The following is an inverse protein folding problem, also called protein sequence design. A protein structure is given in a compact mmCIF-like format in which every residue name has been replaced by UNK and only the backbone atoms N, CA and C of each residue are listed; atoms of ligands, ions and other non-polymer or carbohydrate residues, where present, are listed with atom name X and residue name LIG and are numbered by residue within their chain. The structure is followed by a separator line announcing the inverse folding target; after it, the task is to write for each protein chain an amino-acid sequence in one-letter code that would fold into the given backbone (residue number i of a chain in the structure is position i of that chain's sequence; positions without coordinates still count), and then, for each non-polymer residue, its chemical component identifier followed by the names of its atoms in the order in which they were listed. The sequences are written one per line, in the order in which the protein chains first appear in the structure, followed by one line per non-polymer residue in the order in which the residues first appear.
data_IF_946589652352
#
_entry.id   IF_946589652352
#
_cell.length_a   1.000
_cell.length_b   1.000
_cell.length_c   1.000
_cell.angle_alpha   90.00
_cell.angle_beta   90.00
_cell.angle_gamma   90.00
#
_symmetry.space_group_name_H-M   'P 1'
#
loop_
_entity.id
_entity.type
_entity.pdbx_description
1 polymer ?
#
# COMPACT_ATOMS: atom_id res chain seq x y z
N UNK A 1 11.49 26.89 28.84
CA UNK A 1 11.80 27.18 27.50
C UNK A 1 13.21 26.73 26.69
N UNK A 2 12.28 25.16 26.21
CA UNK A 2 13.80 24.37 25.80
C UNK A 2 12.65 23.61 24.50
N UNK A 3 13.17 23.44 23.19
CA UNK A 3 12.33 23.60 22.41
C UNK A 3 12.09 21.58 21.93
N UNK A 4 10.29 21.40 22.16
CA UNK A 4 9.76 20.04 22.11
C UNK A 4 10.44 19.86 20.75
N UNK A 5 10.80 18.19 20.39
CA UNK A 5 11.27 17.58 19.45
C UNK A 5 10.60 17.07 18.33
N UNK A 6 10.80 18.08 16.85
CA UNK A 6 10.31 17.71 15.94
C UNK A 6 9.98 16.40 15.69
N UNK A 7 8.96 16.46 15.09
CA UNK A 7 8.52 14.82 13.98
C UNK A 7 10.05 14.45 13.47
N UNK A 8 10.58 13.14 14.39
CA UNK A 8 11.63 12.53 13.87
C UNK A 8 11.09 12.56 11.86
N UNK A 9 12.36 13.49 11.35
CA UNK A 9 12.77 13.63 10.29
C UNK A 9 12.96 12.06 9.44
N UNK A 10 13.54 11.09 10.48
CA UNK A 10 13.84 9.79 10.42
C UNK A 10 13.10 8.79 8.97
N UNK A 11 11.49 8.94 9.58
CA UNK A 11 11.03 8.11 9.10
C UNK A 11 10.37 8.06 7.96
N UNK A 12 9.67 9.31 7.06
CA UNK A 12 10.03 9.58 5.98
C UNK A 12 11.10 9.85 5.33
N UNK A 13 11.99 10.30 6.04
CA UNK A 13 13.23 10.16 5.38
C UNK A 13 14.11 8.74 5.17
N UNK A 14 13.96 7.79 6.15
CA UNK A 14 14.38 6.51 5.44
C UNK A 14 13.42 5.66 4.56
N UNK A 15 12.03 6.12 4.21
CA UNK A 15 11.16 5.83 3.07
C UNK A 15 11.70 6.05 1.72
N UNK A 16 11.77 7.93 2.01
CA UNK A 16 12.54 8.20 0.94
C UNK A 16 13.97 7.66 0.64
N UNK A 17 14.88 7.88 1.77
CA UNK A 17 16.03 6.87 1.40
C UNK A 17 15.97 5.77 1.03
N UNK A 18 15.20 4.96 1.05
CA UNK A 18 14.88 3.39 1.00
C UNK A 18 14.65 3.35 -0.87
N UNK A 19 13.78 4.08 -0.88
CA UNK A 19 13.32 4.42 -2.30
C UNK A 19 14.53 5.21 -2.94
N UNK A 20 15.39 5.43 -2.71
CA UNK A 20 16.55 6.55 -3.38
C UNK A 20 17.65 5.13 -3.56
N UNK A 21 18.03 4.59 -3.18
CA UNK A 21 19.04 3.18 -2.57
C UNK A 21 18.27 2.18 -3.35
N UNK A 22 16.54 2.18 -3.44
CA UNK A 22 16.40 0.89 -4.60
C UNK A 22 16.56 1.80 -6.03
N UNK A 23 16.46 3.63 -6.45
CA UNK A 23 16.70 3.59 -7.71
C UNK A 23 18.33 4.20 -7.93
N UNK A 24 19.08 3.81 -6.95
CA UNK A 24 20.72 4.16 -6.79
C UNK A 24 21.34 2.40 -7.35
N UNK A 25 20.51 1.61 -6.70
CA UNK A 25 21.09 0.00 -6.92
C UNK A 25 21.67 0.29 -8.22
N UNK A 26 22.87 -0.84 -8.34
CA UNK A 26 23.49 -0.58 -9.67
C UNK A 26 22.76 -1.66 -10.69
N UNK A 27 22.08 -0.84 -12.09
CA UNK A 27 21.77 -2.25 -12.59
C UNK A 27 22.88 -3.47 -13.15
N UNK A 28 21.31 -4.40 -12.80
CA UNK A 28 22.99 -6.09 -12.69
C UNK A 28 23.85 -6.07 -13.98
N UNK A 29 24.99 -6.40 -13.86
CA UNK A 29 26.29 -5.92 -15.15
C UNK A 29 25.86 -7.57 -15.46
N UNK A 30 26.58 -7.39 -17.08
CA UNK A 30 26.15 -8.25 -17.76
C UNK A 30 26.46 -9.49 -17.83
N UNK A 31 26.83 -10.07 -17.19
CA UNK A 31 27.38 -11.49 -17.22
C UNK A 31 26.20 -12.33 -16.25
N UNK A 32 25.69 -13.27 -17.05
CA UNK A 32 24.86 -14.44 -16.58
C UNK A 32 24.00 -14.85 -15.43
N UNK A 33 23.12 -14.03 -15.40
CA UNK A 33 21.64 -14.27 -15.58
C UNK A 33 21.25 -13.57 -16.45
N UNK A 34 20.66 -15.13 -17.25
CA UNK A 34 19.40 -15.01 -18.17
C UNK A 34 18.22 -15.04 -17.50
N UNK A 35 17.72 -14.02 -16.48
CA UNK A 35 16.06 -13.90 -15.38
C UNK A 35 15.73 -13.73 -17.16
N UNK A 36 15.25 -14.35 -17.98
CA UNK A 36 14.29 -14.27 -18.67
C UNK A 36 13.23 -13.48 -18.48
N UNK A 37 13.15 -12.04 -19.14
CA UNK A 37 12.44 -11.19 -18.33
C UNK A 37 11.17 -11.99 -18.93
N UNK A 38 10.10 -11.96 -18.29
CA UNK A 38 8.67 -12.65 -18.26
C UNK A 38 8.28 -12.10 -19.46
N UNK A 39 8.30 -12.81 -20.73
CA UNK A 39 7.90 -12.35 -21.97
C UNK A 39 6.66 -11.68 -21.97
N UNK A 40 6.76 -10.50 -23.11
CA UNK A 40 5.78 -9.31 -23.35
C UNK A 40 4.03 -9.85 -23.05
N UNK A 41 3.68 -9.82 -21.40
CA UNK A 41 2.58 -10.62 -20.96
C UNK A 41 2.81 -9.63 -19.89
N UNK A 42 1.56 -10.09 -18.91
CA UNK A 42 0.82 -9.31 -17.73
C UNK A 42 1.37 -10.31 -16.82
N UNK A 43 2.57 -9.82 -15.43
CA UNK A 43 2.81 -10.70 -14.85
C UNK A 43 4.37 -10.67 -14.33
N UNK A 44 5.29 -9.39 -14.60
CA UNK A 44 6.28 -9.58 -13.93
C UNK A 44 6.77 -8.44 -13.76
N UNK A 45 5.81 -7.40 -13.36
CA UNK A 45 5.93 -6.14 -13.44
C UNK A 45 5.55 -5.13 -11.96
N UNK A 46 6.62 -4.31 -11.45
CA UNK A 46 6.68 -3.77 -10.22
C UNK A 46 5.67 -2.05 -10.46
N UNK A 47 4.35 -1.87 -9.78
CA UNK A 47 3.96 -0.63 -10.02
C UNK A 47 4.02 -0.05 -8.55
N UNK A 48 3.98 1.36 -8.88
CA UNK A 48 3.74 2.03 -7.84
C UNK A 48 2.44 2.90 -7.99
N UNK A 49 2.16 3.16 -7.04
CA UNK A 49 0.17 4.04 -7.40
C UNK A 49 -0.12 4.70 -6.29
N UNK A 50 -0.99 5.49 -6.10
CA UNK A 50 -1.76 6.41 -5.32
C UNK A 50 -2.94 6.18 -5.73
N UNK A 51 -3.54 6.38 -4.86
CA UNK A 51 -5.45 6.01 -5.01
C UNK A 51 -6.07 7.06 -3.61
N UNK A 52 -7.36 7.12 -3.97
CA UNK A 52 -8.48 7.93 -3.17
C UNK A 52 -8.73 6.23 -2.48
N UNK A 53 -9.10 6.74 -1.25
CA UNK A 53 -9.85 5.55 -0.26
C UNK A 53 -10.60 6.25 0.45
N UNK A 54 -11.67 5.32 0.29
CA UNK A 54 -13.23 5.71 1.53
C UNK A 54 -12.82 4.58 2.33
N UNK A 55 -13.13 5.67 3.91
CA UNK A 55 -13.00 4.66 5.13
C UNK A 55 -14.78 4.35 5.56
N UNK A 56 -14.93 3.05 5.45
CA UNK A 56 -16.34 3.28 5.64
C UNK A 56 -16.60 2.91 7.50
N UNK A 57 -15.63 2.74 8.33
CA UNK A 57 -15.95 1.75 10.02
C UNK A 57 -15.95 3.02 10.62
N UNK A 58 -16.60 2.91 11.53
CA UNK A 58 -17.09 3.72 12.72
C UNK A 58 -16.85 5.40 12.47
N UNK A 59 -16.56 6.54 11.65
CA UNK A 59 -16.68 7.15 11.46
C UNK A 59 -16.50 7.28 9.33
N UNK A 60 -17.46 7.51 9.03
CA UNK A 60 -17.18 8.01 7.33
C UNK A 60 -15.67 8.45 6.84
N UNK A 61 -15.27 8.49 6.38
CA UNK A 61 -14.09 9.38 5.93
C UNK A 61 -13.44 8.95 4.33
N UNK A 62 -12.53 9.75 4.22
CA UNK A 62 -11.57 9.97 2.92
C UNK A 62 -10.06 9.86 3.18
N UNK A 63 -9.57 9.26 2.33
CA UNK A 63 -8.01 9.07 2.53
C UNK A 63 -7.30 9.08 1.28
N UNK A 64 -5.78 9.05 1.44
CA UNK A 64 -5.59 8.83 0.54
C UNK A 64 -4.36 7.40 0.62
N UNK A 65 -3.90 6.60 -0.01
CA UNK A 65 -3.18 5.36 -0.37
C UNK A 65 -1.99 5.69 -1.11
N UNK A 66 -0.99 5.18 -0.86
CA UNK A 66 0.01 5.00 -1.27
C UNK A 66 0.59 3.32 -1.38
N UNK A 67 1.01 2.90 -2.78
CA UNK A 67 1.23 2.10 -3.39
C UNK A 67 1.92 0.90 -3.96
N UNK A 68 2.67 0.21 -3.35
CA UNK A 68 3.58 -0.77 -4.06
C UNK A 68 2.73 -2.10 -4.45
N UNK A 69 2.99 -2.43 -5.56
CA UNK A 69 2.26 -3.47 -6.24
C UNK A 69 3.48 -4.23 -6.94
N UNK A 70 3.70 -6.16 -6.10
CA UNK A 70 4.77 -6.53 -7.57
C UNK A 70 3.46 -7.81 -8.04
N UNK A 71 3.54 -8.18 -9.28
CA UNK A 71 2.58 -8.69 -10.32
C UNK A 71 3.80 -9.30 -10.82
N UNK A 72 3.43 -11.27 -10.31
CA UNK A 72 4.20 -12.28 -10.78
C UNK A 72 3.38 -13.36 -11.38
N UNK A 73 3.22 -13.24 -12.56
CA UNK A 73 2.30 -14.10 -13.68
C UNK A 73 0.79 -13.63 -12.96
N UNK A 74 0.13 -14.71 -12.10
CA UNK A 74 -0.75 -14.61 -11.68
C UNK A 74 -0.60 -14.04 -9.74
N UNK A 75 0.12 -14.18 -9.37
CA UNK A 75 0.75 -13.63 -7.85
C UNK A 75 0.61 -12.28 -7.94
N UNK A 76 0.15 -11.72 -6.43
CA UNK A 76 0.20 -10.45 -6.57
C UNK A 76 0.63 -10.17 -5.08
N UNK A 77 1.71 -9.42 -4.77
CA UNK A 77 2.44 -8.69 -3.66
C UNK A 77 2.02 -7.40 -3.48
N UNK A 78 1.34 -6.60 -2.46
CA UNK A 78 0.78 -4.94 -2.32
C UNK A 78 1.68 -5.22 -0.75
N UNK A 79 1.57 -3.96 -1.20
CA UNK A 79 2.47 -3.14 0.13
C UNK A 79 1.83 -1.73 0.12
N UNK A 80 1.30 -1.35 1.10
CA UNK A 80 0.11 0.02 0.75
C UNK A 80 0.30 0.44 2.41
N UNK A 81 0.59 1.97 2.16
CA UNK A 81 0.38 2.95 3.66
C UNK A 81 -1.00 3.90 3.00
N UNK A 82 -1.70 3.61 4.21
CA UNK A 82 -3.31 4.20 4.00
C UNK A 82 -3.23 5.72 5.13
N UNK A 83 -3.57 6.81 4.91
CA UNK A 83 -3.84 7.85 5.61
C UNK A 83 -5.24 8.40 5.65
N UNK A 84 -6.03 8.69 6.53
CA UNK A 84 -6.95 9.45 5.94
C UNK A 84 -7.71 10.24 7.24
N UNK A 85 -8.75 11.17 7.10
CA UNK A 85 -9.86 11.62 8.26
C UNK A 85 -11.22 11.02 8.06
N UNK A 86 -11.99 10.83 9.48
CA UNK A 86 -12.78 10.49 9.35
C UNK A 86 -13.73 11.80 9.79
N UNK A 87 -15.10 11.91 9.45
CA UNK A 87 -16.10 13.24 9.63
C UNK A 87 -15.74 13.79 11.21
N UNK A 88 -15.37 12.91 11.93
CA UNK A 88 -15.23 13.21 13.44
C UNK A 88 -13.83 13.73 14.23
N UNK A 89 -12.92 13.70 13.00
CA UNK A 89 -11.85 13.94 13.32
C UNK A 89 -11.14 13.08 13.71
N UNK A 90 -11.44 11.80 13.52
CA UNK A 90 -10.70 10.57 13.81
C UNK A 90 -9.90 10.18 12.73
N UNK A 91 -8.42 10.51 12.77
CA UNK A 91 -7.92 9.67 12.24
C UNK A 91 -7.40 8.34 12.03
N UNK A 92 -6.88 7.78 10.54
CA UNK A 92 -6.47 6.17 10.45
C UNK A 92 -5.66 5.95 9.61
N UNK A 93 -4.71 5.67 10.00
CA UNK A 93 -3.46 5.15 9.54
C UNK A 93 -2.83 3.43 9.30
N UNK A 94 -3.20 3.05 8.67
CA UNK A 94 -2.87 1.87 7.99
C UNK A 94 -1.29 1.99 7.19
N UNK A 95 -0.70 0.77 7.73
CA UNK A 95 0.40 0.27 6.96
C UNK A 95 0.25 -1.66 7.11
N UNK A 96 0.37 -1.83 5.94
CA UNK A 96 -0.35 -3.16 5.07
C UNK A 96 0.75 -4.22 4.29
N UNK A 97 0.48 -5.45 4.84
CA UNK A 97 1.23 -6.08 3.82
C UNK A 97 0.10 -7.03 3.30
N UNK A 98 -0.26 -7.90 2.19
CA UNK A 98 -1.20 -8.44 1.05
C UNK A 98 -0.66 -9.65 0.14
N UNK A 99 -0.46 -10.62 0.31
CA UNK A 99 -0.40 -11.56 -0.92
C UNK A 99 -1.85 -12.11 -2.01
N UNK A 100 -1.83 -11.96 -2.86
CA UNK A 100 -2.70 -13.56 -3.43
C UNK A 100 -2.59 -13.29 -4.62
N UNK A 101 -3.84 -13.21 -5.68
CA UNK A 101 -3.49 -13.23 -6.97
C UNK A 101 -4.76 -12.84 -7.54
N UNK A 102 -4.72 -12.36 -8.91
CA UNK A 102 -5.66 -11.96 -9.82
C UNK A 102 -5.82 -13.53 -10.72
N UNK A 103 -7.40 -13.67 -10.83
CA UNK A 103 -7.94 -14.85 -11.08
C UNK A 103 -8.79 -15.14 -12.65
N UNK A 104 -7.83 -14.37 -13.59
CA UNK A 104 -7.77 -14.33 -14.61
C UNK A 104 -6.86 -14.01 -15.97
N UNK A 105 -6.91 -13.52 -16.72
CA UNK A 105 -6.06 -13.61 -17.85
C UNK A 105 -6.30 -11.67 -18.91
N UNK A 106 -7.34 -11.64 -18.58
CA UNK A 106 -8.66 -10.37 -19.35
C UNK A 106 -7.78 -9.36 -18.86
N UNK A 107 -8.07 -7.88 -19.74
CA UNK A 107 -7.26 -6.45 -19.69
C UNK A 107 -8.16 -6.25 -18.18
N UNK A 108 -9.07 -7.22 -17.96
CA UNK A 108 -10.52 -6.72 -16.93
C UNK A 108 -10.44 -7.97 -15.75
N UNK A 109 -9.80 -7.76 -15.10
CA UNK A 109 -9.41 -9.22 -14.28
C UNK A 109 -9.96 -9.16 -12.84
N UNK A 110 -10.83 -9.96 -12.09
CA UNK A 110 -11.11 -10.25 -10.61
C UNK A 110 -9.67 -10.40 -9.98
N UNK A 111 -9.21 -9.85 -8.93
CA UNK A 111 -8.28 -10.45 -7.95
C UNK A 111 -8.99 -10.57 -6.14
N UNK A 112 -8.10 -11.14 -5.64
CA UNK A 112 -8.06 -11.27 -4.42
C UNK A 112 -6.86 -11.41 -3.51
N UNK A 113 -6.94 -10.75 -2.28
CA UNK A 113 -5.67 -10.83 -1.49
C UNK A 113 -5.55 -11.00 -0.17
N UNK A 114 -5.23 -11.74 0.77
CA UNK A 114 -5.19 -11.79 2.18
C UNK A 114 -3.82 -11.23 2.95
N UNK A 115 -4.26 -10.59 4.24
CA UNK A 115 -2.79 -9.82 4.29
C UNK A 115 -3.05 -9.60 5.99
N UNK A 116 -2.16 -8.76 6.27
CA UNK A 116 -2.20 -8.14 7.73
C UNK A 116 -1.56 -6.67 8.08
N UNK A 117 -1.98 -6.15 8.64
CA UNK A 117 -1.84 -4.65 8.29
C UNK A 117 -1.71 -4.06 10.33
N UNK A 118 -0.73 -3.21 10.10
CA UNK A 118 -0.93 -2.59 11.56
C UNK A 118 -1.84 -1.29 11.29
N UNK A 119 -2.61 -1.24 11.74
CA UNK A 119 -4.13 -0.28 12.12
C UNK A 119 -3.81 0.48 13.42
N UNK A 120 -3.46 1.86 13.27
CA UNK A 120 -3.53 3.13 14.12
C UNK A 120 -4.87 4.25 13.65
N UNK A 121 -5.82 4.41 14.62
CA UNK A 121 -7.20 4.78 14.90
C UNK A 121 -7.09 5.67 16.03
N UNK A 122 -7.61 6.74 16.01
CA UNK A 122 -7.39 8.36 16.66
C UNK A 122 -7.69 9.63 16.80
N UNK A 123 -7.76 10.41 17.07
CA UNK A 123 -7.50 11.69 16.78
C UNK A 123 -5.70 11.72 16.72
N UNK A 124 -5.42 12.00 15.18
CA UNK A 124 -3.54 12.24 15.71
C UNK A 124 -2.93 13.52 15.56
N UNK A 125 -3.50 14.08 17.27
CA UNK A 125 -2.87 15.29 17.90
C UNK A 125 -1.43 14.76 18.33
N UNK A 126 -0.45 15.33 17.82
CA UNK A 126 0.89 16.01 18.46
C UNK A 126 1.04 16.67 19.62
N UNK A 127 0.08 16.30 20.35
CA UNK A 127 -0.01 17.18 21.45
C UNK A 127 0.36 16.27 22.91
N UNK A 128 0.83 16.63 23.98
CA UNK A 128 1.22 16.05 24.93
C UNK A 128 0.12 15.41 26.03
N UNK A 129 -1.24 15.69 25.32
CA UNK A 129 -2.63 14.78 26.27
C UNK A 129 -2.53 14.01 24.87
N UNK A 130 -1.93 12.77 24.93
CA UNK A 130 -2.56 11.55 24.07
C UNK A 130 -3.60 11.04 24.43
N UNK A 131 -4.90 11.55 23.62
CA UNK A 131 -6.46 11.06 23.67
C UNK A 131 -6.21 9.07 23.46
N UNK A 132 -6.77 8.09 23.53
CA UNK A 132 -6.76 7.29 23.25
C UNK A 132 -6.28 6.64 21.68
N UNK A 133 -5.36 6.37 21.12
CA UNK A 133 -5.07 5.39 19.66
C UNK A 133 -5.11 4.40 20.06
N UNK A 134 -6.14 4.01 19.46
CA UNK A 134 -6.19 2.07 19.43
C UNK A 134 -5.82 1.86 18.11
N UNK A 135 -4.33 0.29 19.10
CA UNK A 135 -3.46 0.29 17.71
C UNK A 135 -3.75 -1.55 17.70
N UNK A 136 -3.93 -1.51 16.43
CA UNK A 136 -4.13 -3.39 16.29
C UNK A 136 -3.18 -3.62 14.99
N UNK A 137 -2.78 -5.02 15.24
CA UNK A 137 -2.56 -5.85 14.37
C UNK A 137 -3.87 -6.35 13.81
N UNK A 138 -4.09 -6.14 12.42
CA UNK A 138 -5.60 -6.88 11.96
C UNK A 138 -5.18 -7.52 10.65
N UNK A 139 -5.84 -8.58 10.96
CA UNK A 139 -5.93 -9.45 9.70
C UNK A 139 -6.68 -8.74 7.93
N UNK A 140 -6.02 -8.80 6.42
CA UNK A 140 -7.27 -7.90 5.66
C UNK A 140 -7.47 -9.32 4.74
N UNK A 141 -8.39 -8.97 4.22
CA UNK A 141 -9.23 -9.33 3.49
C UNK A 141 -9.62 -8.24 2.15
N UNK A 142 -8.70 -8.61 1.09
CA UNK A 142 -9.45 -7.33 -0.05
C UNK A 142 -9.59 -7.98 -1.61
N UNK A 143 -11.11 -8.00 -1.91
CA UNK A 143 -11.37 -8.39 -3.31
C UNK A 143 -11.64 -7.10 -4.06
N UNK A 144 -11.28 -7.44 -5.36
CA UNK A 144 -11.75 -6.25 -6.61
C UNK A 144 -11.08 -6.86 -7.59
N UNK A 145 -10.90 -5.81 -8.74
CA UNK A 145 -10.93 -5.49 -10.31
C UNK A 145 -9.99 -5.01 -10.79
N UNK A 146 -8.49 -5.70 -11.23
CA UNK A 146 -7.73 -5.02 -12.05
C UNK A 146 -8.24 -4.67 -13.38
N UNK A 147 -8.10 -3.37 -13.88
CA UNK A 147 -8.68 -2.51 -15.07
C UNK A 147 -6.97 -2.43 -15.80
N UNK A 148 -7.11 -2.44 -17.43
CA UNK A 148 -6.38 -2.39 -17.68
C UNK A 148 -4.57 -2.66 -17.80
N UNK A 149 -5.14 -4.87 -17.57
CA UNK A 149 -3.79 -5.27 -16.30
C UNK A 149 -2.53 -5.25 -18.13
N UNK A 150 -3.56 -5.49 -19.18
CA UNK A 150 -2.54 -5.99 -20.52
C UNK A 150 -1.18 -4.40 -20.31
N UNK A 151 -1.56 -3.39 -20.13
CA UNK A 151 -1.14 -2.09 -20.04
C UNK A 151 0.65 -2.30 -19.39
N UNK A 152 1.14 -1.79 -19.61
CA UNK A 152 2.84 -1.72 -18.66
C UNK A 152 2.18 -0.50 -17.80
N UNK A 153 1.58 1.02 -18.04
CA UNK A 153 1.37 1.79 -16.97
C UNK A 153 -0.56 2.07 -17.38
N UNK A 154 -1.19 2.74 -16.29
CA UNK A 154 -2.39 3.36 -16.08
C UNK A 154 -3.04 2.30 -15.58
N UNK A 155 -2.74 0.98 -15.03
CA UNK A 155 -3.99 0.04 -14.59
C UNK A 155 -4.01 0.57 -13.51
N UNK A 156 -5.63 0.13 -13.18
CA UNK A 156 -6.24 1.15 -12.31
C UNK A 156 -6.78 -0.41 -11.09
N UNK A 157 -6.85 0.01 -10.28
CA UNK A 157 -6.86 -1.25 -9.22
C UNK A 157 -8.18 -0.76 -8.05
N UNK A 158 -9.49 -1.72 -8.30
CA UNK A 158 -10.37 -1.14 -7.65
C UNK A 158 -11.06 -2.04 -6.80
N UNK A 159 -10.95 -2.05 -5.39
CA UNK A 159 -11.43 -2.89 -4.44
C UNK A 159 -12.13 -2.78 -3.20
N UNK A 160 -12.72 -3.67 -2.45
CA UNK A 160 -13.26 -3.15 -0.78
C UNK A 160 -12.25 -4.40 -0.65
N UNK A 161 -11.52 -3.69 1.02
CA UNK A 161 -10.98 -4.36 2.03
C UNK A 161 -11.60 -3.89 3.31
N UNK A 162 -11.65 -5.49 3.96
CA UNK A 162 -12.26 -5.80 4.97
C UNK A 162 -10.94 -6.08 5.64
N UNK A 163 -11.05 -4.69 7.26
CA UNK A 163 -10.40 -5.19 8.06
C UNK A 163 -10.74 -5.91 9.61
N UNK A 164 -10.48 -7.17 10.44
CA UNK A 164 -10.80 -7.82 10.96
C UNK A 164 -9.40 -7.52 12.16
N UNK A 165 -10.05 -7.08 13.32
CA UNK A 165 -8.96 -7.34 14.68
C UNK A 165 -8.93 -8.44 15.11
#
# INVERSE_FOLDING_TARGET
MEPAGKIGYVEPVLALLAIVALLAAPAPGPDDVTVEAPGSGPGGTVYFGVGATFIAAQSPGGGLSYELAIELQRVLLLIDVLGGDGVHNYGTFLANAEIGGVLGTSDWTPYLLGGVGYLARGRLVFDQSSQPVREHVVLTAEAGTVIGRKRRWGQIWAGLRFLVP
#
